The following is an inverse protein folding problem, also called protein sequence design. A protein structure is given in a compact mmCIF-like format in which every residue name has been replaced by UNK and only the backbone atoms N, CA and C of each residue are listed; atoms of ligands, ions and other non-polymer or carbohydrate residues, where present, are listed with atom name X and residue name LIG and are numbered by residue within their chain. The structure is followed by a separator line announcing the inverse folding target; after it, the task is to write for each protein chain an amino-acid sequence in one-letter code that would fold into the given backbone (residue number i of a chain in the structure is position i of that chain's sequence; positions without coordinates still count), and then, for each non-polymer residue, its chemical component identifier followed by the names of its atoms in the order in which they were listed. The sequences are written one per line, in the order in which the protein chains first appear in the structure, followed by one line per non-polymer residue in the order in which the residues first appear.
data_IF_336687422863
#
_entry.id   IF_336687422863
#
_cell.length_a   1.000
_cell.length_b   1.000
_cell.length_c   1.000
_cell.angle_alpha   90.00
_cell.angle_beta   90.00
_cell.angle_gamma   90.00
#
_symmetry.space_group_name_H-M   'P 1'
#
loop_
_entity.id
_entity.type
_entity.pdbx_description
1 polymer ?
#
# COMPACT_ATOMS: atom_id res chain seq x y z
N UNK A 1 -8.53 -5.70 59.46
CA UNK A 1 -8.09 -4.65 58.08
C UNK A 1 -8.60 -3.03 58.26
N UNK A 2 -8.47 -2.06 58.53
CA UNK A 2 -8.77 -0.88 58.49
C UNK A 2 -9.44 -0.60 56.92
N UNK A 3 -10.56 0.37 57.03
CA UNK A 3 -11.41 0.61 55.91
C UNK A 3 -9.55 2.02 54.84
N UNK A 4 -8.87 2.53 55.76
CA UNK A 4 -7.25 3.02 55.09
C UNK A 4 -6.44 1.68 54.32
N UNK A 5 -6.23 0.65 54.84
CA UNK A 5 -5.41 -0.49 54.13
C UNK A 5 -6.28 -0.43 52.76
N UNK A 6 -7.74 -0.64 52.69
CA UNK A 6 -8.22 -1.02 51.54
C UNK A 6 -8.37 0.38 50.52
N UNK A 7 -8.17 1.51 51.02
CA UNK A 7 -8.37 2.87 49.98
C UNK A 7 -6.66 3.12 49.16
N UNK A 8 -5.45 3.07 49.98
CA UNK A 8 -4.31 2.87 49.58
C UNK A 8 -4.00 1.30 48.71
N UNK A 9 -4.77 0.30 48.51
CA UNK A 9 -4.41 -1.01 47.74
C UNK A 9 -4.92 -0.27 46.83
N UNK A 10 -6.19 0.11 46.46
CA UNK A 10 -6.84 0.60 45.58
C UNK A 10 -6.15 2.00 44.39
N UNK A 11 -5.73 2.56 45.46
CA UNK A 11 -4.67 3.76 44.53
C UNK A 11 -3.76 2.85 44.02
N UNK A 12 -2.92 2.23 44.49
CA UNK A 12 -1.56 1.72 44.11
C UNK A 12 -1.98 0.64 42.31
N UNK A 13 -3.33 -0.14 42.82
CA UNK A 13 -3.77 -0.82 41.25
C UNK A 13 -4.40 0.47 40.17
N UNK A 14 -4.61 1.34 40.51
CA UNK A 14 -4.96 2.30 39.48
C UNK A 14 -3.38 3.01 38.98
N UNK A 15 -2.57 3.77 40.02
CA UNK A 15 -1.51 3.77 39.46
C UNK A 15 -0.84 2.69 38.40
N UNK A 16 -0.80 1.69 38.82
CA UNK A 16 0.00 0.56 38.15
C UNK A 16 -0.90 0.35 36.81
N UNK A 17 -2.54 0.42 36.93
CA UNK A 17 -2.92 0.30 35.26
C UNK A 17 -2.45 1.38 34.95
N UNK A 18 -2.40 2.65 34.91
CA UNK A 18 -2.23 3.96 34.33
C UNK A 18 -0.37 3.49 33.39
N UNK A 19 0.09 3.19 34.36
CA UNK A 19 1.34 3.06 33.75
C UNK A 19 1.52 2.00 32.71
N UNK A 20 0.61 1.03 33.15
CA UNK A 20 0.73 -0.32 32.22
C UNK A 20 0.19 0.52 30.72
N UNK A 21 -0.66 1.02 30.95
CA UNK A 21 -1.64 1.68 29.94
C UNK A 21 -0.66 2.66 29.08
N UNK A 22 0.16 3.14 29.76
CA UNK A 22 1.05 4.44 29.20
C UNK A 22 2.17 3.98 28.72
N UNK A 23 2.94 2.68 29.15
CA UNK A 23 4.09 2.02 28.32
C UNK A 23 3.85 1.35 27.15
N UNK A 24 2.19 0.51 27.31
CA UNK A 24 1.63 -0.25 26.37
C UNK A 24 1.50 0.35 24.80
N UNK A 25 1.14 1.62 24.96
CA UNK A 25 0.82 2.63 24.05
C UNK A 25 2.72 3.35 23.92
N UNK A 26 3.44 3.61 24.42
CA UNK A 26 4.49 4.05 23.65
C UNK A 26 5.34 2.55 23.30
N UNK A 27 5.07 1.45 23.34
CA UNK A 27 5.97 0.20 22.78
C UNK A 27 4.85 -0.30 21.81
N UNK A 28 3.60 0.60 21.48
CA UNK A 28 2.62 0.44 20.59
C UNK A 28 3.10 1.24 19.39
N UNK A 29 3.67 2.42 19.72
CA UNK A 29 4.26 3.57 18.77
C UNK A 29 5.44 3.09 18.52
N UNK A 30 6.59 2.48 18.92
CA UNK A 30 7.41 2.54 18.88
C UNK A 30 8.11 1.27 17.64
N UNK A 31 6.71 0.04 18.09
CA UNK A 31 6.36 -0.80 17.29
C UNK A 31 6.29 -0.71 15.88
N UNK A 32 5.17 0.76 16.24
CA UNK A 32 5.28 1.22 14.60
C UNK A 32 5.52 2.74 13.96
N UNK A 33 6.48 2.85 14.71
CA UNK A 33 8.19 3.01 13.83
C UNK A 33 9.03 2.29 13.79
N UNK A 34 8.84 1.05 14.22
CA UNK A 34 10.03 0.25 13.56
C UNK A 34 9.57 -0.93 12.34
N UNK A 35 8.08 -1.12 12.50
CA UNK A 35 7.35 -1.30 11.20
C UNK A 35 7.14 -0.31 10.22
N UNK A 36 8.90 0.47 9.86
CA UNK A 36 8.72 1.27 8.75
C UNK A 36 8.70 0.38 7.45
N UNK A 37 6.92 0.30 7.28
CA UNK A 37 6.50 0.00 5.28
C UNK A 37 7.59 1.08 5.02
N UNK A 38 8.67 0.02 4.38
CA UNK A 38 9.14 0.50 3.33
C UNK A 38 8.21 1.59 2.38
N UNK A 39 8.47 2.63 2.40
CA UNK A 39 7.49 3.44 1.48
C UNK A 39 7.98 3.67 0.37
N UNK A 40 8.39 2.96 -0.82
CA UNK A 40 8.59 3.03 -2.17
C UNK A 40 8.02 4.46 -2.58
N UNK A 41 9.17 4.66 -3.69
CA UNK A 41 9.23 6.37 -4.65
C UNK A 41 7.55 6.14 -4.19
N UNK A 42 7.76 7.90 -4.20
CA UNK A 42 6.11 8.39 -4.32
C UNK A 42 5.14 8.02 -5.26
N UNK A 43 6.10 8.29 -6.64
CA UNK A 43 5.77 8.00 -8.20
C UNK A 43 5.65 6.84 -8.48
N UNK A 44 5.93 5.33 -7.70
CA UNK A 44 5.60 4.22 -7.69
C UNK A 44 4.74 3.61 -6.97
N UNK A 45 4.40 4.48 -5.78
CA UNK A 45 3.18 4.25 -5.21
C UNK A 45 2.23 4.50 -5.73
N UNK A 46 1.38 5.89 -6.72
CA UNK A 46 0.86 6.68 -7.26
C UNK A 46 0.40 5.75 -8.28
N UNK A 47 1.64 5.20 -8.89
CA UNK A 47 1.06 4.10 -9.77
C UNK A 47 0.33 2.83 -10.07
N UNK A 48 1.41 2.18 -8.23
CA UNK A 48 0.31 1.02 -7.63
C UNK A 48 -0.92 1.06 -7.40
N UNK A 49 -1.08 2.40 -6.64
CA UNK A 49 -2.56 2.48 -6.15
C UNK A 49 -3.60 2.63 -7.23
N UNK A 50 -3.41 3.87 -8.56
CA UNK A 50 -3.98 3.57 -9.51
C UNK A 50 -4.52 2.59 -10.60
N UNK A 51 -3.40 1.59 -10.78
CA UNK A 51 -3.25 0.92 -11.64
C UNK A 51 -4.67 -0.51 -10.71
N UNK A 52 -4.39 -0.66 -9.28
CA UNK A 52 -4.82 -1.55 -8.33
C UNK A 52 -6.25 -1.23 -8.13
N UNK A 53 -6.36 0.38 -8.11
CA UNK A 53 -8.26 1.03 -8.19
C UNK A 53 -8.95 0.63 -9.69
N UNK A 54 -7.87 1.14 -10.77
CA UNK A 54 -8.56 0.79 -11.65
C UNK A 54 -8.60 -1.02 -12.11
N UNK A 55 -7.91 -1.78 -11.81
CA UNK A 55 -7.95 -3.81 -11.61
C UNK A 55 -9.29 -3.67 -10.72
N UNK A 56 -9.26 -3.11 -9.31
CA UNK A 56 -10.86 -3.26 -8.44
C UNK A 56 -11.93 -2.98 -9.36
N UNK A 57 -11.84 -1.91 -9.91
CA UNK A 57 -13.18 -1.23 -10.84
C UNK A 57 -13.31 -2.26 -12.41
N UNK A 58 -12.64 -3.05 -13.08
CA UNK A 58 -13.03 -3.65 -13.85
C UNK A 58 -13.25 -5.01 -13.07
N UNK A 59 -12.83 -5.38 -11.97
CA UNK A 59 -13.32 -6.40 -11.39
C UNK A 59 -15.29 -6.42 -11.15
N UNK A 60 -15.33 -5.70 -10.72
CA UNK A 60 -16.51 -5.22 -10.30
C UNK A 60 -17.53 -5.16 -10.81
N UNK A 61 -17.60 -4.46 -12.48
CA UNK A 61 -17.75 -4.54 -13.78
C UNK A 61 -18.07 -5.91 -14.03
N UNK A 62 -16.64 -6.81 -13.77
CA UNK A 62 -16.98 -8.98 -14.44
C UNK A 62 -18.10 -8.86 -13.25
N UNK A 63 -17.79 -8.84 -12.09
CA UNK A 63 -19.02 -9.61 -10.85
C UNK A 63 -20.72 -8.93 -11.26
N UNK A 64 -20.76 -7.93 -11.74
CA UNK A 64 -21.98 -7.46 -11.86
C UNK A 64 -22.56 -8.17 -13.27
N UNK A 65 -21.84 -8.29 -14.58
CA UNK A 65 -22.44 -8.43 -15.18
C UNK A 65 -23.07 -10.62 -15.05
N UNK A 66 -24.11 -10.57 -15.60
CA UNK A 66 -24.66 -12.17 -15.35
C UNK A 66 -24.58 -12.63 -16.57
N UNK A 67 -23.68 -12.69 -17.48
CA UNK A 67 -23.15 -14.10 -18.45
C UNK A 67 -22.18 -14.71 -17.45
N UNK A 68 -21.62 -14.07 -16.87
CA UNK A 68 -20.45 -14.93 -15.81
C UNK A 68 -21.17 -15.99 -15.38
N UNK A 69 -22.71 -15.74 -14.65
CA UNK A 69 -23.65 -16.89 -13.84
C UNK A 69 -23.18 -18.06 -14.50
N UNK A 70 -22.86 -18.58 -15.42
CA UNK A 70 -22.81 -19.97 -16.07
C UNK A 70 -21.47 -20.89 -15.09
N UNK A 71 -20.56 -20.09 -15.02
CA UNK A 71 -19.12 -20.58 -14.50
C UNK A 71 -19.36 -20.44 -12.97
N UNK A 72 -19.59 -20.79 -11.98
CA UNK A 72 -19.43 -20.33 -9.89
C UNK A 72 -17.72 -20.24 -9.93
N UNK A 73 -17.16 -20.82 -10.88
CA UNK A 73 -15.79 -20.81 -10.26
C UNK A 73 -15.09 -19.03 -10.71
N UNK A 74 -15.82 -18.59 -11.70
CA UNK A 74 -15.10 -17.67 -11.88
C UNK A 74 -15.32 -16.52 -10.98
N UNK A 75 -16.61 -16.27 -10.25
CA UNK A 75 -16.49 -15.64 -9.41
C UNK A 75 -15.78 -15.64 -7.80
N UNK A 76 -15.81 -17.05 -7.87
CA UNK A 76 -14.44 -17.11 -6.87
C UNK A 76 -13.38 -16.43 -6.69
N UNK A 77 -12.59 -16.39 -8.31
CA UNK A 77 -11.29 -15.46 -8.61
C UNK A 77 -11.65 -14.32 -8.99
N UNK A 78 -12.70 -13.99 -9.51
CA UNK A 78 -13.11 -12.54 -9.35
C UNK A 78 -13.07 -11.69 -7.98
N UNK A 79 -13.73 -12.76 -6.96
CA UNK A 79 -13.52 -12.30 -5.80
C UNK A 79 -12.26 -12.30 -5.22
N UNK A 80 -11.60 -13.44 -5.74
CA UNK A 80 -10.05 -13.19 -4.86
C UNK A 80 -8.82 -11.64 -5.72
N UNK A 81 -9.31 -11.51 -6.82
CA UNK A 81 -8.54 -10.56 -7.68
C UNK A 81 -9.35 -9.13 -7.05
N UNK A 82 -10.42 -9.05 -6.48
CA UNK A 82 -11.27 -7.91 -5.91
C UNK A 82 -10.54 -7.87 -4.44
N UNK A 83 -10.27 -8.76 -3.75
CA UNK A 83 -9.37 -8.88 -2.68
C UNK A 83 -8.15 -8.19 -2.92
N UNK A 84 -7.28 -9.07 -3.50
CA UNK A 84 -6.24 -8.55 -3.69
C UNK A 84 -5.94 -6.82 -4.46
N UNK A 85 -7.28 -6.71 -5.42
CA UNK A 85 -6.93 -5.23 -5.73
C UNK A 85 -7.41 -4.43 -4.20
N UNK A 86 -8.03 -4.93 -4.04
CA UNK A 86 -8.52 -3.67 -2.64
C UNK A 86 -7.10 -3.56 -1.21
N UNK A 87 -6.76 -5.08 -1.45
CA UNK A 87 -5.24 -4.78 -0.10
C UNK A 87 -4.63 -3.74 -0.58
N UNK A 88 -3.92 -4.12 -2.27
CA UNK A 88 -3.15 -3.54 -2.85
C UNK A 88 -2.95 -1.94 -2.72
N UNK A 89 -4.60 -1.23 -3.43
CA UNK A 89 -5.23 -0.11 -3.53
C UNK A 89 -4.86 0.17 -1.60
N UNK A 90 -5.12 -0.09 -0.72
CA UNK A 90 -4.76 0.33 0.80
C UNK A 90 -2.80 0.02 1.10
N UNK A 91 -2.60 -0.64 0.84
CA UNK A 91 -0.88 -0.91 0.82
C UNK A 91 -0.41 0.51 0.13
N UNK A 92 -0.90 0.82 -0.94
CA UNK A 92 -0.10 1.80 -1.88
C UNK A 92 -1.50 3.37 -1.58
N UNK A 93 -2.10 3.37 -0.76
CA UNK A 93 -2.98 4.93 -0.34
C UNK A 93 -1.95 5.34 0.96
N UNK A 94 -2.40 6.86 0.50
CA UNK A 94 -1.55 8.10 1.30
C UNK A 94 -1.86 7.49 2.90
N UNK A 95 -0.74 7.07 4.08
CA UNK A 95 -1.54 7.17 5.30
C UNK A 95 -2.39 7.90 5.90
N UNK A 96 -2.04 9.25 5.75
CA UNK A 96 -3.27 10.46 5.95
C UNK A 96 -4.77 10.20 5.77
N UNK A 97 -4.58 9.20 4.49
CA UNK A 97 -6.18 8.61 3.89
C UNK A 97 -6.61 7.77 4.87
N UNK A 98 -5.64 6.83 5.19
CA UNK A 98 -5.80 5.59 5.82
C UNK A 98 -5.88 5.61 7.29
N UNK A 99 -5.92 6.56 7.82
CA UNK A 99 -5.64 6.78 9.02
C UNK A 99 -7.31 7.53 9.17
N UNK A 100 -7.67 8.36 8.53
CA UNK A 100 -9.26 9.25 8.66
C UNK A 100 -9.84 7.87 8.68
N UNK A 101 -10.01 6.46 8.26
CA UNK A 101 -11.17 5.75 8.31
C UNK A 101 -10.36 4.55 9.15
N UNK A 102 -11.18 4.72 10.63
CA UNK A 102 -10.52 3.43 12.06
C UNK A 102 -10.15 2.07 11.19
N UNK A 103 -11.58 1.52 10.87
CA UNK A 103 -11.52 -0.12 10.10
C UNK A 103 -10.15 -0.13 9.07
N UNK A 104 -10.33 0.53 8.23
CA UNK A 104 -8.95 0.86 7.14
C UNK A 104 -7.68 0.29 7.62
N UNK A 105 -7.49 1.26 8.67
CA UNK A 105 -5.84 1.56 9.42
C UNK A 105 -5.93 0.07 10.39
N UNK A 106 -7.23 -0.23 10.74
CA UNK A 106 -7.09 -2.14 11.47
C UNK A 106 -6.15 -2.51 10.57
N UNK A 107 -7.65 -2.80 9.59
CA UNK A 107 -6.60 -3.72 8.60
C UNK A 107 -5.64 -3.89 7.49
N UNK A 108 -5.18 -2.09 7.56
CA UNK A 108 -3.36 -2.26 7.22
C UNK A 108 -2.50 -2.88 7.87
N UNK A 109 -2.47 -2.56 9.48
CA UNK A 109 -1.86 -3.32 10.20
C UNK A 109 -1.93 -4.61 10.45
N UNK A 110 -3.50 -5.09 10.43
CA UNK A 110 -3.64 -6.90 10.19
C UNK A 110 -2.57 -6.87 9.27
N UNK A 111 -2.57 -6.24 7.67
CA UNK A 111 -2.23 -7.29 6.60
C UNK A 111 -0.51 -6.89 6.90
N UNK A 112 -0.09 -5.67 7.30
CA UNK A 112 1.03 -5.83 7.60
C UNK A 112 2.03 -6.33 8.90
N UNK A 113 1.12 -6.82 9.62
CA UNK A 113 1.73 -7.60 10.93
C UNK A 113 1.85 -9.38 10.15
N UNK A 114 0.77 -9.71 9.18
CA UNK A 114 0.29 -11.12 8.96
C UNK A 114 1.23 -11.31 7.42
N UNK A 115 0.98 -10.16 6.77
CA UNK A 115 1.69 -10.40 5.45
C UNK A 115 3.58 -9.28 4.87
N UNK A 116 3.98 -10.00 6.27
CA UNK A 116 5.48 -8.74 5.89
C UNK A 116 6.07 -8.82 4.54
N UNK A 117 5.23 -10.26 4.05
CA UNK A 117 5.80 -10.18 2.65
C UNK A 117 5.62 -9.10 1.55
N UNK A 118 4.29 -8.75 1.81
CA UNK A 118 3.53 -7.31 0.93
C UNK A 118 4.34 -6.49 1.61
N UNK A 119 4.80 -6.05 3.10
CA UNK A 119 5.16 -4.98 3.40
C UNK A 119 6.51 -4.47 2.81
N UNK A 120 7.53 -5.54 2.21
CA UNK A 120 8.67 -5.10 1.73
C UNK A 120 8.60 -4.97 0.34
N UNK A 121 9.56 -3.83 0.14
CA UNK A 121 9.36 -3.48 -1.70
C UNK A 121 9.37 -4.37 -2.78
N UNK A 122 10.34 -5.71 -2.54
CA UNK A 122 10.22 -6.50 -3.60
C UNK A 122 9.09 -7.29 -3.52
N UNK A 123 8.63 -7.46 -2.47
CA UNK A 123 6.97 -8.04 -2.13
C UNK A 123 6.27 -7.61 -2.67
N UNK A 124 6.27 -6.72 -2.61
CA UNK A 124 4.86 -5.61 -3.25
C UNK A 124 5.03 -5.69 -4.81
N UNK A 125 5.86 -5.97 -5.29
CA UNK A 125 6.50 -5.87 -7.10
C UNK A 125 5.98 -7.33 -7.34
N UNK A 126 6.50 -8.50 -6.73
CA UNK A 126 5.74 -9.52 -7.12
C UNK A 126 4.32 -10.09 -6.54
N UNK A 127 3.84 -9.40 -6.01
CA UNK A 127 2.22 -9.47 -5.89
C UNK A 127 1.68 -9.03 -6.76
N UNK A 128 2.07 -7.55 -7.35
CA UNK A 128 1.37 -7.03 -8.83
C UNK A 128 1.41 -8.01 -9.91
N UNK A 129 2.67 -8.66 -10.09
CA UNK A 129 2.98 -9.18 -10.96
C UNK A 129 2.15 -10.68 -10.83
N UNK A 130 1.92 -11.17 -9.69
CA UNK A 130 0.53 -12.08 -9.63
C UNK A 130 -0.60 -12.13 -9.82
N UNK A 131 -0.70 -10.66 -9.12
CA UNK A 131 -1.87 -10.31 -10.00
C UNK A 131 -2.29 -10.06 -11.03
N UNK A 132 -1.42 -9.23 -11.85
CA UNK A 132 -1.48 -9.07 -13.77
C UNK A 132 -1.78 -10.67 -14.18
N UNK A 133 -0.53 -11.61 -13.70
CA UNK A 133 -0.77 -13.04 -14.49
C UNK A 133 -2.38 -13.63 -13.94
N UNK A 134 -2.74 -13.11 -12.80
CA UNK A 134 -4.51 -13.61 -12.71
C UNK A 134 -5.30 -13.10 -13.62
N UNK A 135 -5.05 -11.87 -14.19
CA UNK A 135 -5.93 -11.25 -15.10
C UNK A 135 -5.49 -11.81 -17.08
N UNK A 136 -4.58 -12.23 -16.73
CA UNK A 136 -3.96 -13.06 -18.31
C UNK A 136 -4.87 -14.40 -18.28
N UNK A 137 -5.18 -15.10 -16.93
CA UNK A 137 -5.69 -16.26 -16.77
C UNK A 137 -7.49 -16.16 -17.50
N UNK A 138 -7.85 -14.73 -17.32
CA UNK A 138 -9.46 -14.31 -17.67
C UNK A 138 -9.01 -13.79 -19.72
N UNK A 139 -7.77 -13.65 -19.84
CA UNK A 139 -7.69 -13.23 -21.26
C UNK A 139 -8.09 -13.95 -22.33
N UNK A 140 -8.58 -14.30 -23.11
CA UNK A 140 -9.29 -15.64 -24.01
C UNK A 140 -9.04 -14.93 -25.18
N UNK A 141 -9.40 -13.90 -25.19
CA UNK A 141 -9.65 -12.79 -27.02
C UNK A 141 -8.94 -10.95 -26.47
N UNK A 142 -8.54 -10.64 -27.84
CA UNK A 142 -8.42 -9.66 -28.06
C UNK A 142 -9.70 -8.69 -27.67
N UNK A 143 -10.78 -9.29 -27.67
CA UNK A 143 -11.54 -8.19 -27.70
C UNK A 143 -11.62 -7.92 -25.82
N UNK A 144 -11.37 -8.68 -25.21
CA UNK A 144 -10.57 -7.92 -23.14
C UNK A 144 -9.83 -7.18 -23.39
N UNK A 145 -9.60 -5.49 -24.06
CA UNK A 145 -9.03 -5.42 -24.38
C UNK A 145 -8.55 -4.62 -22.81
N UNK A 146 -9.25 -4.36 -21.85
CA UNK A 146 -9.30 -3.58 -20.34
C UNK A 146 -8.76 -4.47 -19.27
N UNK A 147 -9.16 -6.24 -19.80
CA UNK A 147 -8.17 -7.35 -18.98
C UNK A 147 -6.80 -6.89 -18.79
N UNK A 148 -6.64 -7.26 -20.36
CA UNK A 148 -5.16 -7.20 -20.97
C UNK A 148 -4.45 -6.17 -20.76
N UNK A 149 -5.20 -4.89 -20.64
CA UNK A 149 -4.74 -3.63 -20.53
C UNK A 149 -4.13 -3.16 -18.73
N UNK A 150 -5.36 -3.79 -17.95
CA UNK A 150 -4.87 -3.83 -16.46
C UNK A 150 -4.15 -5.22 -15.67
N UNK A 151 -3.81 -6.10 -16.50
CA UNK A 151 -2.81 -7.29 -16.45
C UNK A 151 -1.69 -6.56 -16.66
N UNK A 152 -1.53 -5.96 -17.84
CA UNK A 152 -0.15 -5.44 -18.34
C UNK A 152 0.40 -4.27 -17.70
N UNK A 153 -0.30 -3.19 -17.09
CA UNK A 153 0.04 -2.17 -16.20
C UNK A 153 0.48 -2.67 -14.86
N UNK A 154 -0.60 -3.65 -14.14
CA UNK A 154 -0.25 -4.55 -12.86
C UNK A 154 1.32 -5.35 -13.09
N UNK A 155 1.73 -5.89 -14.20
CA UNK A 155 2.98 -6.13 -14.04
C UNK A 155 3.92 -5.25 -14.47
N UNK A 156 3.79 -4.62 -15.24
CA UNK A 156 4.49 -3.05 -15.76
C UNK A 156 5.27 -2.34 -14.16
N UNK A 157 3.96 -2.07 -13.40
CA UNK A 157 4.27 -1.64 -12.00
C UNK A 157 4.59 -2.51 -11.43
N UNK A 158 4.67 -3.85 -11.06
CA UNK A 158 5.23 -5.18 -10.11
C UNK A 158 6.67 -5.02 -10.79
N UNK A 159 7.10 -5.07 -11.98
CA UNK A 159 8.77 -5.09 -12.98
C UNK A 159 9.18 -3.63 -12.05
N UNK A 160 8.55 -2.42 -11.90
CA UNK A 160 9.32 -1.29 -12.04
C UNK A 160 9.37 -1.29 -10.05
N UNK A 161 8.59 -1.80 -9.30
CA UNK A 161 8.64 -2.19 -7.65
C UNK A 161 9.79 -3.09 -7.41
N UNK A 162 9.78 -4.51 -8.43
CA UNK A 162 11.53 -5.16 -8.16
C UNK A 162 12.66 -4.74 -8.48
N UNK A 163 12.52 -3.85 -9.90
CA UNK A 163 13.66 -2.75 -10.43
C UNK A 163 14.31 -2.06 -8.80
N UNK A 164 13.41 -1.51 -8.12
CA UNK A 164 13.46 -0.22 -7.43
C UNK A 164 14.12 -0.96 -6.06
N UNK A 165 13.57 -2.16 -5.91
CA UNK A 165 13.52 -3.48 -4.56
C UNK A 165 15.32 -3.56 -5.27
N UNK A 166 16.13 -3.71 -6.44
CA UNK A 166 16.83 -3.93 -6.73
C UNK A 166 18.21 -3.05 -6.83
N UNK A 167 17.83 -1.75 -6.52
CA UNK A 167 18.81 -0.67 -6.30
C UNK A 167 18.57 0.11 -8.02
N UNK A 168 18.20 -0.73 -9.31
CA UNK A 168 18.47 -0.47 -10.74
C UNK A 168 17.80 1.10 -10.93
N UNK A 169 17.07 1.40 -9.64
CA UNK A 169 16.04 2.55 -10.52
C UNK A 169 17.02 3.43 -11.16
N UNK A 170 16.79 4.39 -12.05
CA UNK A 170 17.70 5.08 -12.73
C UNK A 170 17.12 6.42 -11.82
N UNK A 171 18.17 7.08 -10.81
CA UNK A 171 18.06 8.69 -10.23
C UNK A 171 17.60 9.71 -11.14
N UNK A 172 17.40 9.85 -12.26
CA UNK A 172 17.15 10.69 -13.05
C UNK A 172 15.51 10.50 -13.13
N UNK A 173 15.28 9.40 -13.52
CA UNK A 173 13.77 8.84 -13.77
C UNK A 173 12.89 9.16 -12.56
N UNK A 174 13.26 8.69 -11.33
CA UNK A 174 12.98 9.46 -10.16
C UNK A 174 12.53 10.89 -9.65
N UNK A 175 13.59 11.78 -9.72
CA UNK A 175 14.16 12.74 -9.89
C UNK A 175 13.25 13.70 -10.95
N UNK A 176 12.75 13.55 -12.17
CA UNK A 176 11.81 13.82 -12.93
C UNK A 176 10.92 13.61 -12.86
N UNK A 177 10.30 12.67 -12.58
CA UNK A 177 8.79 12.23 -11.95
C UNK A 177 8.54 12.63 -10.95
N UNK A 178 9.24 12.88 -10.03
CA UNK A 178 9.00 13.98 -8.82
C UNK A 178 9.03 15.07 -8.78
N UNK A 179 9.79 15.85 -9.98
CA UNK A 179 9.31 17.40 -9.98
C UNK A 179 8.30 17.41 -10.70
N UNK A 180 7.68 16.89 -11.87
CA UNK A 180 6.35 16.83 -12.69
C UNK A 180 4.94 16.87 -11.50
N UNK A 181 5.26 15.69 -10.67
CA UNK A 181 4.69 15.63 -9.81
C UNK A 181 4.50 16.93 -8.45
N UNK A 182 5.33 17.39 -8.02
CA UNK A 182 5.58 18.79 -7.61
C UNK A 182 4.68 19.84 -8.50
N UNK A 183 4.88 20.00 -9.45
CA UNK A 183 4.72 20.81 -10.53
C UNK A 183 2.86 21.03 -10.68
N UNK A 184 3.03 19.74 -10.94
CA UNK A 184 0.93 19.46 -11.04
C UNK A 184 0.56 19.29 -9.97
N UNK A 185 0.85 19.00 -8.56
CA UNK A 185 0.48 18.96 -6.84
C UNK A 185 0.13 20.61 -6.27
N UNK A 186 1.62 21.28 -6.88
CA UNK A 186 1.62 22.83 -6.16
C UNK A 186 2.97 22.57 -4.20
N UNK A 187 2.87 21.11 -4.33
CA UNK A 187 3.09 20.66 -2.96
C UNK A 187 4.78 20.06 -2.98
N UNK A 188 5.56 20.29 -2.32
CA UNK A 188 6.64 19.65 -1.96
C UNK A 188 6.76 18.19 -1.40
N UNK A 189 6.89 17.31 -2.41
CA UNK A 189 6.22 15.90 -2.56
C UNK A 189 7.97 15.02 -2.02
N UNK A 190 9.05 15.48 -2.18
CA UNK A 190 10.05 15.52 -1.62
C UNK A 190 11.08 16.14 -0.56
N UNK A 191 9.95 16.74 0.08
CA UNK A 191 10.41 17.46 1.44
C UNK A 191 11.70 18.53 1.51
N UNK A 192 12.17 18.40 0.33
CA UNK A 192 13.53 19.38 0.18
C UNK A 192 13.32 21.27 0.74
N UNK A 193 11.91 21.53 0.79
CA UNK A 193 11.79 22.90 0.89
C UNK A 193 11.40 23.74 -0.34
N UNK A 194 11.40 23.28 -1.81
CA UNK A 194 11.35 23.56 -2.62
C UNK A 194 10.47 22.87 -3.81
N UNK A 195 9.16 23.76 -3.97
CA UNK A 195 8.24 23.29 -4.86
C UNK A 195 8.73 23.50 -6.60
N UNK A 196 9.06 22.34 -7.21
CA UNK A 196 9.26 22.48 -8.09
C UNK A 196 10.67 22.80 -9.16
N UNK A 197 11.67 22.71 -7.60
CA UNK A 197 13.48 22.54 -7.71
C UNK A 197 13.97 21.67 -9.57
N UNK A 198 14.28 22.20 -10.18
CA UNK A 198 14.74 21.07 -11.38
C UNK A 198 15.95 20.36 -10.80
N UNK A 199 15.61 18.99 -11.42
CA UNK A 199 16.65 18.44 -10.86
C UNK A 199 18.16 19.18 -11.15
N UNK A 200 18.69 18.39 -9.48
CA UNK A 200 20.24 19.15 -10.01
C UNK A 200 21.03 18.04 -11.37
N UNK A 201 21.49 18.50 -11.81
CA UNK A 201 22.22 17.57 -12.56
C UNK A 201 22.93 16.75 -12.35
N UNK A 202 22.87 15.49 -12.10
CA UNK A 202 23.73 14.49 -11.62
C UNK A 202 25.85 15.30 -12.13
N UNK A 203 26.16 15.87 -10.91
CA UNK A 203 27.39 16.32 -11.59
C UNK A 203 28.21 15.02 -11.81
N UNK A 204 28.24 14.60 -13.12
CA UNK A 204 28.95 13.26 -13.16
C UNK A 204 30.38 13.00 -12.70
N UNK A 205 30.18 11.79 -11.81
CA UNK A 205 31.86 11.39 -11.04
C UNK A 205 32.80 11.72 -12.30
N UNK A 206 33.78 12.24 -12.14
CA UNK A 206 35.08 12.17 -12.60
C UNK A 206 36.00 11.24 -12.47
#
# INVERSE_FOLDING_TARGET
MSAAAASELSREAQTAGLLAKDKAGTIAGDLRGMMSIEQGPVFLRFLGFTTSLASFGCVIFELINPTNLVHPVMYVLYAYIALFALSTTLFEAKKEWIESVGPLASYQEMLATHCQFISLMGGRGLFYIFQGTLWLTFADSLVEIVQIACAGALVFVGFLHLLAHCGIMPHEVMQRATHHAEMASGKDINGDGQIGAAPVAASSPA
#
